data_IF_137361495660
#
_entry.id   IF_137361495660
#
_cell.length_a   1.000
_cell.length_b   1.000
_cell.length_c   1.000
_cell.angle_alpha   90.00
_cell.angle_beta   90.00
_cell.angle_gamma   90.00
#
_symmetry.space_group_name_H-M   'P 1'
#
loop_
_entity.id
_entity.type
_entity.pdbx_description
1 polymer ?
#
# COMPACT_ATOMS: atom_id res chain seq x y z
N UNK A 1 1.29 18.98 14.63
CA UNK A 1 0.96 18.30 13.57
C UNK A 1 1.77 18.22 12.37
N UNK A 2 1.33 19.55 11.80
CA UNK A 2 1.98 20.05 10.25
C UNK A 2 3.92 19.76 10.64
N UNK A 3 3.69 20.39 11.78
CA UNK A 3 5.28 20.81 12.02
C UNK A 3 6.48 19.33 12.62
N UNK A 4 5.36 17.89 12.93
CA UNK A 4 5.67 16.74 13.52
C UNK A 4 6.50 16.29 11.70
N UNK A 5 5.44 16.63 10.79
CA UNK A 5 5.60 16.54 9.08
C UNK A 5 6.28 17.37 8.35
N UNK A 6 7.36 17.96 9.22
CA UNK A 6 7.91 19.03 8.31
C UNK A 6 7.23 20.03 7.73
N UNK A 7 6.02 19.77 6.90
CA UNK A 7 5.01 20.98 6.42
C UNK A 7 3.98 19.98 5.87
N UNK A 8 2.73 20.92 5.46
CA UNK A 8 1.85 20.43 4.82
C UNK A 8 1.50 19.80 4.00
N UNK A 9 2.30 19.71 3.11
CA UNK A 9 2.29 18.76 1.94
C UNK A 9 2.76 17.35 2.32
N UNK A 10 4.11 17.16 2.70
CA UNK A 10 4.41 15.82 3.72
C UNK A 10 3.30 15.53 4.65
N UNK A 11 2.51 16.02 5.06
CA UNK A 11 1.30 15.80 6.06
C UNK A 11 0.00 14.92 5.26
N UNK A 12 0.00 15.92 3.99
CA UNK A 12 -1.04 15.35 2.98
C UNK A 12 -0.83 14.19 3.00
N UNK A 13 0.15 13.88 2.39
CA UNK A 13 0.96 12.62 1.50
C UNK A 13 1.17 11.12 2.35
N UNK A 14 1.40 11.86 3.68
CA UNK A 14 1.42 10.76 4.67
C UNK A 14 0.01 10.25 4.84
N UNK A 15 -1.02 11.24 4.76
CA UNK A 15 -2.73 10.30 5.50
C UNK A 15 -3.18 10.52 3.96
N UNK A 16 -2.54 10.45 2.57
CA UNK A 16 -3.62 10.13 1.89
C UNK A 16 -2.55 8.42 1.44
N UNK A 17 -1.14 8.80 1.39
CA UNK A 17 -0.40 7.57 0.85
C UNK A 17 -0.74 6.68 1.73
N UNK A 18 -0.62 6.79 3.39
CA UNK A 18 -0.37 5.54 4.29
C UNK A 18 -2.24 5.56 5.10
N UNK A 19 -3.00 6.16 5.18
CA UNK A 19 -4.18 6.25 6.28
C UNK A 19 -5.27 5.54 5.24
N UNK A 20 -5.26 6.97 3.75
CA UNK A 20 -6.77 6.65 2.87
C UNK A 20 -6.35 5.52 1.87
N UNK A 21 -5.48 5.40 1.46
CA UNK A 21 -5.03 4.37 0.02
C UNK A 21 -5.12 3.05 1.15
N UNK A 22 -4.50 2.77 2.04
CA UNK A 22 -4.70 1.37 2.44
C UNK A 22 -6.19 0.78 3.24
N UNK A 23 -6.40 2.13 3.95
CA UNK A 23 -7.79 2.23 4.66
C UNK A 23 -8.89 2.14 3.14
N UNK A 24 -8.61 2.59 2.12
CA UNK A 24 -10.30 2.19 1.20
C UNK A 24 -9.80 0.47 0.30
N UNK A 25 -8.38 0.34 0.56
CA UNK A 25 -8.70 -1.20 -0.52
C UNK A 25 -8.55 -2.39 1.05
N UNK A 26 -8.36 -1.80 2.22
CA UNK A 26 -8.76 -3.05 2.56
C UNK A 26 -10.34 -3.01 3.23
N UNK A 27 -11.14 -1.78 3.36
CA UNK A 27 -12.46 -1.69 3.31
C UNK A 27 -12.78 -2.34 1.70
N UNK A 28 -12.84 -2.33 0.79
CA UNK A 28 -13.16 -3.01 -0.68
C UNK A 28 -13.09 -4.55 -0.47
N UNK A 29 -12.02 -5.05 -0.39
CA UNK A 29 -11.50 -6.31 0.11
C UNK A 29 -12.47 -7.16 1.51
N UNK A 30 -12.62 -6.43 2.27
CA UNK A 30 -13.22 -6.62 3.41
C UNK A 30 -14.83 -6.81 3.56
N UNK A 31 -15.64 -5.78 3.15
CA UNK A 31 -17.14 -5.48 2.95
C UNK A 31 -17.15 -6.19 1.42
N UNK A 32 -16.84 -5.82 0.43
CA UNK A 32 -17.54 -5.53 -1.21
C UNK A 32 -16.06 -6.87 -1.48
N UNK A 33 -16.08 -8.02 -0.87
CA UNK A 33 -14.57 -8.67 -1.88
C UNK A 33 -15.46 -9.66 -2.86
N UNK A 34 -16.55 -9.59 -2.52
CA UNK A 34 -17.55 -9.98 -4.12
C UNK A 34 -17.46 -9.06 -5.45
N UNK A 35 -17.54 -8.01 -4.92
CA UNK A 35 -17.54 -6.76 -6.37
C UNK A 35 -15.93 -7.10 -6.49
N UNK A 36 -15.19 -6.87 -5.59
CA UNK A 36 -13.54 -7.05 -6.19
C UNK A 36 -13.35 -7.70 -6.88
N UNK A 37 -13.51 -9.23 -6.36
CA UNK A 37 -13.50 -10.78 -7.20
C UNK A 37 -13.88 -10.67 -8.78
N UNK A 38 -15.17 -10.10 -8.97
CA UNK A 38 -15.73 -9.88 -9.78
C UNK A 38 -15.15 -9.51 -10.82
N UNK A 39 -14.61 -7.70 -10.66
CA UNK A 39 -14.31 -7.11 -11.63
C UNK A 39 -12.68 -7.26 -12.16
N UNK A 40 -12.47 -8.60 -11.41
CA UNK A 40 -11.09 -9.36 -12.06
C UNK A 40 -11.62 -10.58 -12.61
N UNK A 41 -12.56 -11.21 -12.87
CA UNK A 41 -13.03 -12.64 -12.77
C UNK A 41 -12.20 -13.43 -12.27
N UNK A 42 -12.31 -13.23 -10.69
CA UNK A 42 -11.90 -14.63 -9.77
C UNK A 42 -12.87 -15.14 -8.72
N UNK A 43 -12.82 -16.06 -8.95
CA UNK A 43 -13.60 -16.72 -8.25
C UNK A 43 -13.88 -16.67 -7.04
N UNK A 44 -15.18 -16.37 -6.62
CA UNK A 44 -15.48 -16.61 -5.27
C UNK A 44 -15.24 -17.33 -3.72
N UNK A 45 -14.58 -18.54 -4.35
CA UNK A 45 -13.81 -19.19 -3.88
C UNK A 45 -12.39 -18.58 -2.96
N UNK A 46 -11.84 -17.61 -3.80
CA UNK A 46 -10.79 -16.94 -3.47
C UNK A 46 -11.11 -15.90 -2.22
N UNK A 47 -12.17 -15.53 -2.21
CA UNK A 47 -12.78 -14.64 -0.80
C UNK A 47 -12.19 -14.82 0.16
N UNK A 48 -11.45 -16.05 0.97
CA UNK A 48 -10.76 -16.44 2.22
C UNK A 48 -9.51 -15.57 1.65
N UNK A 49 -8.72 -16.10 1.05
CA UNK A 49 -7.43 -15.58 0.49
C UNK A 49 -7.32 -13.83 0.51
N UNK A 50 -8.45 -13.28 0.01
CA UNK A 50 -8.68 -12.05 -0.44
C UNK A 50 -8.70 -10.82 0.92
N UNK A 51 -9.12 -11.92 1.83
CA UNK A 51 -9.79 -11.08 3.30
C UNK A 51 -8.09 -11.21 4.04
N UNK A 52 -7.51 -12.53 3.86
CA UNK A 52 -6.42 -12.45 4.12
C UNK A 52 -5.54 -11.36 3.78
N UNK A 53 -5.53 -11.23 2.55
CA UNK A 53 -4.62 -10.26 2.07
C UNK A 53 -4.61 -8.37 2.32
N UNK A 54 -6.03 -8.48 2.82
CA UNK A 54 -6.73 -7.29 3.20
C UNK A 54 -6.31 -6.65 4.78
N UNK A 55 -5.97 -7.96 5.73
CA UNK A 55 -5.21 -7.44 6.72
C UNK A 55 -4.38 -6.94 6.91
N UNK A 56 -3.00 -6.85 5.57
CA UNK A 56 -1.95 -6.01 5.30
C UNK A 56 -2.40 -4.71 5.49
N UNK A 57 -2.88 -4.12 4.70
CA UNK A 57 -3.22 -2.73 4.52
C UNK A 57 -4.05 -2.37 5.74
N UNK A 58 -4.28 -2.84 6.21
CA UNK A 58 -5.65 -2.40 7.52
C UNK A 58 -4.39 -2.50 8.55
N UNK A 59 -3.30 -3.28 9.01
CA UNK A 59 -2.28 -2.63 9.59
C UNK A 59 -1.45 -1.66 9.45
N UNK A 60 -1.18 -1.35 8.20
CA UNK A 60 -0.40 -0.04 7.58
C UNK A 60 -1.33 0.66 7.76
N UNK A 61 -2.56 1.32 7.57
CA UNK A 61 -3.53 1.93 7.73
C UNK A 61 -3.60 2.23 9.29
N UNK A 62 -3.86 1.16 10.04
CA UNK A 62 -3.91 1.62 11.44
C UNK A 62 -2.20 2.19 12.54
N UNK A 63 -0.87 1.47 11.75
CA UNK A 63 -0.02 1.93 12.27
C UNK A 63 0.32 3.38 11.88
N UNK A 64 -0.23 3.40 10.64
CA UNK A 64 0.21 4.82 10.16
C UNK A 64 -1.10 6.15 10.91
N UNK A 65 -2.26 5.96 11.17
CA UNK A 65 -3.38 6.58 12.22
C UNK A 65 -2.45 6.75 13.25
N UNK A 66 -1.69 5.19 14.32
CA UNK A 66 -1.18 5.74 15.58
C UNK A 66 -0.04 6.73 15.40
N UNK A 67 0.86 6.87 14.10
CA UNK A 67 1.97 7.31 13.83
C UNK A 67 1.34 9.01 13.86
N UNK A 68 0.78 9.05 13.17
CA UNK A 68 -0.55 10.14 12.74
C UNK A 68 -0.22 11.21 14.51
N UNK A 69 -1.23 10.41 15.31
CA UNK A 69 -1.58 10.96 16.62
C UNK A 69 -0.20 11.11 17.37
N UNK A 70 1.34 10.27 17.32
CA UNK A 70 1.93 10.25 18.37
C UNK A 70 3.19 10.95 17.93
N UNK A 71 2.81 11.17 16.41
CA UNK A 71 4.54 11.83 15.58
C UNK A 71 5.21 10.67 14.83
N UNK A 72 5.56 11.41 13.88
CA UNK A 72 6.70 10.36 13.01
C UNK A 72 8.26 10.11 13.91
N UNK A 73 8.09 10.61 15.16
CA UNK A 73 10.02 10.49 15.75
C UNK A 73 10.24 8.71 15.78
N UNK A 74 10.86 8.28 15.82
CA UNK A 74 11.35 6.98 16.06
C UNK A 74 10.91 5.71 15.19
N UNK A 75 9.97 5.94 14.32
CA UNK A 75 9.05 5.05 13.31
C UNK A 75 9.90 4.78 11.95
N UNK A 76 11.31 5.15 11.74
CA UNK A 76 11.59 4.18 11.16
C UNK A 76 11.11 2.97 9.82
N UNK A 77 11.13 2.08 11.05
CA UNK A 77 10.79 1.01 10.54
C UNK A 77 9.84 0.86 9.31
N UNK A 78 8.31 1.47 9.82
CA UNK A 78 7.45 1.79 9.25
C UNK A 78 7.69 2.05 7.64
N UNK A 79 8.97 2.96 8.10
CA UNK A 79 8.54 3.93 6.41
C UNK A 79 9.72 2.76 5.50
N UNK A 80 10.78 2.61 6.32
CA UNK A 80 11.48 1.91 5.38
C UNK A 80 11.08 0.16 5.05
N UNK A 81 10.31 -0.51 5.80
CA UNK A 81 9.36 -1.40 5.36
C UNK A 81 8.47 -1.40 4.53
N UNK A 82 8.13 -0.16 4.69
CA UNK A 82 6.92 0.28 2.90
C UNK A 82 7.55 0.59 1.79
N UNK A 83 8.93 1.18 1.98
CA UNK A 83 9.85 1.10 1.14
C UNK A 83 10.17 -0.47 0.05
N UNK A 84 10.53 -1.35 1.15
CA UNK A 84 10.68 -2.68 0.90
C UNK A 84 9.49 -3.35 0.06
N UNK A 85 8.66 -3.84 0.88
CA UNK A 85 7.66 -3.90 0.62
C UNK A 85 6.93 -3.65 -0.69
N UNK A 86 6.50 -2.23 -1.16
CA UNK A 86 6.48 -1.80 -2.43
C UNK A 86 7.21 -1.46 -3.40
N UNK A 87 8.55 -1.62 -3.51
CA UNK A 87 10.07 -1.93 -4.24
C UNK A 87 9.22 -3.32 -4.97
N UNK A 88 9.52 -4.58 -3.68
CA UNK A 88 9.20 -5.67 -4.40
C UNK A 88 7.74 -5.81 -5.08
N UNK A 89 6.50 -5.29 -4.83
CA UNK A 89 5.42 -4.93 -5.20
C UNK A 89 5.42 -4.32 -6.80
N UNK A 90 6.11 -3.15 -6.83
CA UNK A 90 6.81 -2.38 -8.03
C UNK A 90 7.24 -4.07 -8.90
N UNK A 91 8.49 -4.52 -8.47
CA UNK A 91 8.65 -5.51 -9.62
C UNK A 91 7.55 -6.30 -10.26
N UNK A 92 7.24 -6.93 -8.84
CA UNK A 92 6.02 -8.20 -8.98
C UNK A 92 5.25 -7.52 -10.03
N UNK A 93 4.11 -6.93 -10.07
CA UNK A 93 3.19 -6.32 -10.70
C UNK A 93 3.81 -5.72 -12.01
N UNK A 94 4.73 -5.09 -12.23
CA UNK A 94 5.54 -5.10 -13.67
C UNK A 94 5.88 -5.64 -14.02
N UNK A 95 6.65 -7.28 -13.80
CA UNK A 95 6.66 -8.23 -14.36
C UNK A 95 5.78 -9.26 -14.61
N UNK A 96 4.37 -9.11 -14.11
CA UNK A 96 3.51 -9.86 -14.06
C UNK A 96 2.52 -8.44 -15.35
N UNK A 97 2.44 -7.82 -15.43
CA UNK A 97 1.91 -6.91 -16.35
C UNK A 97 2.29 -6.70 -17.65
N UNK A 98 3.67 -7.25 -17.62
CA UNK A 98 4.66 -7.00 -18.93
C UNK A 98 4.46 -8.45 -19.53
N UNK A 99 4.38 -9.52 -18.92
CA UNK A 99 4.28 -11.03 -19.21
C UNK A 99 5.82 -11.40 -19.22
N UNK A 100 6.29 -11.19 -18.54
CA UNK A 100 7.87 -11.60 -18.43
C UNK A 100 8.18 -12.35 -17.19
N UNK A 101 7.27 -12.12 -16.15
CA UNK A 101 7.61 -12.88 -15.13
C UNK A 101 6.36 -12.86 -14.28
N UNK A 102 6.20 -14.35 -12.96
CA UNK A 102 5.00 -14.01 -11.52
C UNK A 102 3.32 -14.47 -12.86
N UNK A 103 3.94 -14.87 -14.03
CA UNK A 103 2.69 -15.02 -14.79
C UNK A 103 1.44 -16.55 -14.14
N UNK A 104 1.46 -17.57 -13.05
CA UNK A 104 0.89 -18.44 -12.85
C UNK A 104 -0.84 -18.05 -12.66
N UNK A 105 -1.31 -18.47 -13.57
CA UNK A 105 -2.70 -18.18 -13.13
C UNK A 105 -3.21 -17.18 -14.27
N UNK A 106 -1.92 -16.63 -14.80
CA UNK A 106 -2.63 -15.52 -15.53
C UNK A 106 -4.07 -15.26 -16.59
N UNK A 107 -4.18 -16.46 -17.13
CA UNK A 107 -5.10 -16.77 -18.17
C UNK A 107 -6.55 -16.92 -17.02
N UNK A 108 -6.72 -17.04 -15.94
CA UNK A 108 -7.80 -17.13 -14.99
C UNK A 108 -8.29 -15.88 -14.59
N UNK A 109 -8.04 -14.87 -15.00
CA UNK A 109 -8.10 -13.82 -13.80
C UNK A 109 -7.55 -12.56 -14.94
N UNK A 110 -8.75 -11.09 -15.27
CA UNK A 110 -8.18 -10.02 -15.52
C UNK A 110 -6.99 -8.86 -15.19
N UNK A 111 -6.03 -9.33 -16.34
CA UNK A 111 -4.64 -8.43 -15.60
C UNK A 111 -4.58 -6.87 -16.24
N UNK A 112 -4.99 -6.20 -14.86
CA UNK A 112 -4.87 -4.83 -15.10
C UNK A 112 -3.80 -3.80 -14.67
N UNK A 113 -3.43 -2.89 -15.30
CA UNK A 113 -2.14 -1.95 -14.66
C UNK A 113 -2.32 -1.86 -13.68
N UNK A 114 -3.95 -1.56 -13.28
CA UNK A 114 -3.86 -0.83 -11.48
C UNK A 114 -3.09 -1.15 -10.48
N UNK A 115 -2.58 -2.59 -10.27
CA UNK A 115 -1.90 -3.09 -9.39
C UNK A 115 -0.11 -2.38 -9.75
N UNK A 116 0.16 -2.30 -11.07
CA UNK A 116 1.44 -2.13 -11.08
C UNK A 116 1.63 -0.13 -10.89
N UNK A 117 0.50 0.24 -11.28
CA UNK A 117 0.57 1.69 -10.67
C UNK A 117 0.12 2.34 -9.65
N UNK A 118 -1.08 1.52 -8.99
CA UNK A 118 -0.44 2.00 -7.54
C UNK A 118 1.03 1.37 -6.76
N UNK A 119 1.47 0.53 -7.12
CA UNK A 119 2.70 -0.20 -6.29
C UNK A 119 4.04 1.07 -6.58
N UNK A 120 4.18 1.38 -7.69
CA UNK A 120 4.64 2.72 -8.45
C UNK A 120 4.65 3.85 -7.32
N UNK A 121 2.98 4.48 -7.41
CA UNK A 121 2.75 5.43 -6.56
C UNK A 121 2.99 5.00 -5.27
N UNK A 122 3.09 3.69 -4.89
CA UNK A 122 3.27 3.65 -3.33
C UNK A 122 4.74 3.54 -2.88
N UNK A 123 5.54 3.19 -3.60
CA UNK A 123 6.94 2.81 -4.23
C UNK A 123 7.40 4.79 -3.34
N UNK A 124 7.31 5.63 -4.51
CA UNK A 124 7.55 6.96 -4.77
C UNK A 124 6.95 7.82 -3.09
N UNK A 125 5.49 7.43 -2.93
CA UNK A 125 4.80 8.04 -1.57
C UNK A 125 6.04 7.72 -0.80
N UNK A 126 6.37 6.37 -0.28
CA UNK A 126 7.01 6.21 1.14
C UNK A 126 8.56 6.16 0.88
N UNK A 127 9.25 6.29 -0.30
CA UNK A 127 10.92 7.33 -0.86
C UNK A 127 10.49 8.82 -0.40
N UNK A 128 9.64 9.59 -1.03
CA UNK A 128 9.55 10.89 -0.61
C UNK A 128 9.55 11.20 1.16
N UNK A 129 7.86 10.49 1.84
CA UNK A 129 8.12 10.49 3.36
C UNK A 129 9.26 9.94 3.77
N UNK A 130 10.32 9.54 3.59
CA UNK A 130 11.26 8.48 4.20
C UNK A 130 12.82 9.93 4.50
N UNK A 131 12.47 10.33 2.77
CA UNK A 131 13.57 11.31 2.76
C UNK A 131 13.27 12.46 3.56
N UNK A 132 12.22 13.22 3.36
CA UNK A 132 11.30 14.26 3.94
C UNK A 132 11.27 14.06 5.40
N UNK A 133 11.27 13.21 6.07
CA UNK A 133 11.37 12.73 7.64
C UNK A 133 12.30 12.74 7.89
N UNK A 134 13.57 13.03 6.95
CA UNK A 134 14.87 11.55 7.41
C UNK A 134 14.87 12.14 9.17
N UNK A 135 15.31 13.33 9.11
CA UNK A 135 16.00 14.34 10.28
C UNK A 135 14.72 13.50 11.61
N UNK A 136 14.23 13.21 11.49
CA UNK A 136 12.74 12.82 12.89
C UNK A 136 12.90 11.30 12.91
N UNK A 137 12.60 11.04 12.10
CA UNK A 137 12.31 8.87 12.12
C UNK A 137 13.60 8.23 12.92
N UNK A 138 14.17 8.66 11.85
CA UNK A 138 16.04 7.96 11.95
C UNK A 138 16.65 8.47 13.46
N UNK A 139 16.05 9.71 14.65
CA UNK A 139 16.62 9.89 15.72
C UNK A 139 17.21 9.02 16.39
#
# INVERSE_FOLDING_TARGET
MVENFNNIYTLVLFIFACIFTPGFYAAAQLWETKKVLARYNIDESAALIARFAACWPTAEATVAFLILIFGPSGNWAFFVFGIVVFGASTIYNTLSYFDIAMTYGRGKYKVSPEAMYASVFKLLSYSLLTYSLSDKIFL
#
